data_IF_229109679104
#
_entry.id   IF_229109679104
#
_cell.length_a   1.000
_cell.length_b   1.000
_cell.length_c   1.000
_cell.angle_alpha   90.00
_cell.angle_beta   90.00
_cell.angle_gamma   90.00
#
_symmetry.space_group_name_H-M   'P 1'
#
loop_
_entity.id
_entity.type
_entity.pdbx_description
1 polymer ?
#
# COMPACT_ATOMS: atom_id res chain seq x y z
N UNK A 1 -6.61 -8.24 10.20
CA UNK A 1 -5.90 -7.61 9.39
C UNK A 1 -6.95 -6.16 9.38
N UNK A 2 -6.67 -5.42 9.56
CA UNK A 2 -7.58 -3.96 10.23
C UNK A 2 -7.22 -2.77 9.52
N UNK A 3 -5.43 -2.81 9.57
CA UNK A 3 -4.68 -1.70 9.40
C UNK A 3 -4.73 -1.18 7.81
N UNK A 4 -4.04 -2.62 6.95
CA UNK A 4 -3.98 -2.54 5.61
C UNK A 4 -5.31 -1.82 4.84
N UNK A 5 -6.85 -2.40 5.71
CA UNK A 5 -7.37 -2.01 4.80
C UNK A 5 -7.85 -0.55 5.53
N UNK A 6 -7.77 -0.06 6.31
CA UNK A 6 -7.49 1.29 6.67
C UNK A 6 -7.11 2.62 6.11
N UNK A 7 -5.96 1.81 5.63
CA UNK A 7 -4.84 2.65 4.55
C UNK A 7 -5.60 3.10 2.77
N UNK A 8 -6.26 1.53 2.91
CA UNK A 8 -6.76 1.47 1.32
C UNK A 8 -8.10 2.38 1.33
N UNK A 9 -9.13 2.74 2.27
CA UNK A 9 -9.81 3.36 2.71
C UNK A 9 -10.07 4.95 2.85
N UNK A 10 -8.44 5.12 3.36
CA UNK A 10 -8.21 6.64 3.25
C UNK A 10 -7.71 6.98 2.29
N UNK A 11 -7.30 6.15 1.24
CA UNK A 11 -6.49 6.98 -0.62
C UNK A 11 -8.13 7.09 -1.00
N UNK A 12 -8.53 5.92 -0.85
CA UNK A 12 -10.11 5.56 -1.75
C UNK A 12 -10.70 6.70 -1.50
N UNK A 13 -11.45 7.01 -0.17
CA UNK A 13 -12.38 8.47 0.25
C UNK A 13 -11.56 9.35 0.02
N UNK A 14 -10.27 9.55 -0.03
CA UNK A 14 -8.70 11.02 -0.36
C UNK A 14 -10.00 11.10 -1.94
N UNK A 15 -9.43 10.01 -2.87
CA UNK A 15 -9.72 10.20 -4.45
C UNK A 15 -11.45 10.45 -4.61
N UNK A 16 -12.44 9.93 -3.94
CA UNK A 16 -13.65 10.18 -4.19
C UNK A 16 -14.37 11.21 -3.72
N UNK A 17 -13.42 12.14 -2.40
CA UNK A 17 -13.64 12.76 -2.12
C UNK A 17 -13.36 14.45 -3.21
N UNK A 18 -12.22 14.06 -3.50
CA UNK A 18 -11.34 15.36 -4.40
C UNK A 18 -10.83 14.70 -6.01
N UNK A 19 -11.44 13.78 -6.42
CA UNK A 19 -11.50 13.07 -7.81
C UNK A 19 -12.32 12.57 -8.24
N UNK A 20 -13.78 12.74 -7.71
CA UNK A 20 -14.60 11.92 -8.00
C UNK A 20 -14.54 10.83 -8.30
N UNK A 21 -13.70 9.89 -7.73
CA UNK A 21 -13.32 8.32 -8.51
C UNK A 21 -14.56 7.42 -7.43
N UNK A 22 -15.42 6.57 -8.40
CA UNK A 22 -16.07 5.35 -8.18
C UNK A 22 -14.77 4.64 -8.01
N UNK A 23 -14.86 3.78 -7.02
CA UNK A 23 -14.03 2.35 -6.32
C UNK A 23 -14.59 1.22 -6.58
N UNK A 24 -16.07 0.84 -7.17
CA UNK A 24 -16.92 0.19 -7.19
C UNK A 24 -16.22 -1.13 -8.34
N UNK A 25 -15.49 -2.20 -8.25
CA UNK A 25 -15.38 -3.22 -8.79
C UNK A 25 -13.78 -2.57 -9.72
N UNK A 26 -13.23 -1.64 -8.83
CA UNK A 26 -11.80 -1.53 -9.46
C UNK A 26 -10.74 -2.00 -9.26
N UNK A 27 -9.34 -1.98 -10.48
CA UNK A 27 -8.38 -2.41 -9.17
C UNK A 27 -7.52 -1.92 -9.05
N UNK A 28 -6.18 -2.09 -8.53
CA UNK A 28 -5.41 -0.95 -7.95
C UNK A 28 -4.49 -0.66 -8.98
N UNK A 29 -4.80 -1.44 -10.64
CA UNK A 29 -4.15 -0.72 -11.72
C UNK A 29 -4.75 0.46 -11.88
N UNK A 30 -6.35 0.24 -11.92
CA UNK A 30 -7.21 1.85 -12.27
C UNK A 30 -6.49 2.73 -10.78
N UNK A 31 -6.47 2.52 -9.66
CA UNK A 31 -5.63 3.18 -8.61
C UNK A 31 -4.45 3.85 -8.76
N UNK A 32 -3.37 3.40 -9.31
CA UNK A 32 -2.55 3.76 -10.14
C UNK A 32 -2.45 4.76 -10.91
N UNK A 33 -3.24 4.24 -12.13
CA UNK A 33 -4.00 5.28 -13.11
C UNK A 33 -4.37 6.50 -12.85
N UNK A 34 -5.33 6.53 -11.35
CA UNK A 34 -5.55 7.84 -11.46
C UNK A 34 -4.81 8.35 -10.67
N UNK A 35 -3.58 8.09 -9.94
CA UNK A 35 -2.98 8.78 -9.15
C UNK A 35 -1.48 9.35 -10.39
N UNK A 36 -1.48 8.72 -11.26
CA UNK A 36 -0.80 9.19 -12.27
C UNK A 36 -1.26 10.22 -13.32
N UNK A 37 -2.49 10.77 -13.53
CA UNK A 37 -3.31 11.49 -14.37
C UNK A 37 -3.29 12.58 -13.87
N UNK A 38 -3.81 13.52 -14.20
CA UNK A 38 -4.37 14.97 -13.72
C UNK A 38 -6.24 14.28 -13.57
N UNK A 39 -6.27 13.93 -14.88
CA UNK A 39 -8.06 13.53 -15.73
C UNK A 39 -7.74 11.87 -16.35
N UNK A 40 -9.09 11.25 -16.51
CA UNK A 40 -8.96 10.44 -17.51
C UNK A 40 -8.79 10.63 -18.81
N UNK A 41 -8.93 11.66 -19.00
CA UNK A 41 -9.06 12.16 -20.34
C UNK A 41 -7.52 12.44 -20.54
N UNK A 42 -6.81 13.16 -19.68
CA UNK A 42 -5.26 13.16 -19.91
C UNK A 42 -4.62 11.68 -19.73
N UNK A 43 -5.38 10.57 -19.47
CA UNK A 43 -4.94 9.30 -19.75
C UNK A 43 -5.23 8.70 -20.86
N UNK A 44 -6.23 8.87 -20.93
CA UNK A 44 -6.88 8.40 -22.77
C UNK A 44 -6.15 8.92 -23.74
N UNK A 45 -5.87 10.20 -23.52
CA UNK A 45 -5.08 11.21 -24.71
C UNK A 45 -3.77 10.13 -24.60
N UNK A 46 -3.03 10.69 -23.81
CA UNK A 46 -1.39 10.24 -23.54
C UNK A 46 -1.69 8.39 -24.13
N UNK A 47 -2.94 7.48 -23.95
CA UNK A 47 -2.87 6.27 -24.34
C UNK A 47 -2.74 6.25 -26.00
N UNK A 48 -3.63 7.66 -26.80
CA UNK A 48 -3.73 7.27 -28.09
C UNK A 48 -2.86 7.86 -28.52
N UNK A 49 -1.85 8.25 -27.82
CA UNK A 49 -0.48 8.86 -28.74
C UNK A 49 0.67 7.85 -28.81
N UNK A 50 0.41 6.85 -27.17
CA UNK A 50 1.84 6.20 -27.00
C UNK A 50 1.06 4.90 -28.32
N UNK A 51 0.02 4.21 -27.90
CA UNK A 51 -0.56 3.07 -28.93
C UNK A 51 -1.22 3.17 -30.47
N UNK A 52 -1.37 4.58 -30.96
CA UNK A 52 -1.90 4.81 -31.65
C UNK A 52 -3.16 4.17 -32.31
N UNK A 53 -2.99 3.30 -33.43
CA UNK A 53 -4.23 2.34 -33.61
C UNK A 53 -4.79 1.90 -32.95
N UNK A 54 -3.97 1.02 -31.81
CA UNK A 54 -4.56 0.59 -31.10
C UNK A 54 -5.02 0.91 -29.56
N UNK A 55 -5.27 2.28 -29.43
CA UNK A 55 -5.28 2.98 -28.52
C UNK A 55 -6.82 2.73 -27.67
N UNK A 56 -7.81 2.42 -28.79
CA UNK A 56 -9.23 1.81 -28.15
C UNK A 56 -9.68 0.52 -26.87
N UNK A 57 -8.25 -0.57 -27.26
CA UNK A 57 -8.17 -1.51 -26.14
C UNK A 57 -7.09 -0.66 -24.49
N UNK A 58 -6.93 0.59 -24.70
CA UNK A 58 -6.46 0.62 -23.36
C UNK A 58 -7.27 2.27 -22.65
N UNK A 59 -8.56 2.60 -23.50
CA UNK A 59 -9.13 3.60 -22.51
C UNK A 59 -10.26 3.04 -21.66
N UNK A 60 -10.50 4.15 -20.81
CA UNK A 60 -11.08 4.04 -20.13
C UNK A 60 -12.62 4.84 -20.80
N UNK A 61 -13.75 4.61 -21.19
CA UNK A 61 -14.74 4.68 -21.90
C UNK A 61 -16.20 4.99 -21.02
N UNK A 62 -16.31 4.07 -19.70
CA UNK A 62 -16.96 4.53 -18.82
C UNK A 62 -17.01 5.81 -17.66
N UNK A 63 -18.48 6.09 -17.73
CA UNK A 63 -18.30 7.26 -16.56
C UNK A 63 -18.26 6.70 -15.66
N UNK A 64 -18.79 5.65 -14.91
CA UNK A 64 -17.98 5.18 -13.79
C UNK A 64 -15.95 5.41 -13.57
N UNK A 65 -15.67 5.36 -14.44
CA UNK A 65 -14.12 5.19 -14.58
C UNK A 65 -13.96 6.69 -14.79
N UNK A 66 -14.20 7.83 -14.78
CA UNK A 66 -13.84 8.93 -14.96
C UNK A 66 -13.07 9.69 -13.31
N UNK A 67 -12.42 10.21 -13.44
CA UNK A 67 -11.80 11.20 -12.13
C UNK A 67 -11.02 12.40 -12.87
N UNK A 68 -11.37 13.80 -12.49
CA UNK A 68 -10.49 14.53 -12.60
C UNK A 68 -9.83 15.66 -11.32
N UNK A 69 -8.64 15.52 -10.79
CA UNK A 69 -7.30 15.84 -9.87
C UNK A 69 -7.81 18.02 -10.02
N UNK A 70 -8.70 18.30 -11.23
CA UNK A 70 -8.75 19.46 -11.69
C UNK A 70 -7.48 20.25 -12.33
N UNK A 71 -6.75 21.46 -11.61
CA UNK A 71 -5.38 22.28 -12.11
C UNK A 71 -4.79 21.83 -10.63
N UNK A 72 -5.34 20.87 -9.12
CA UNK A 72 -4.63 20.90 -8.69
C UNK A 72 -3.86 19.53 -8.33
N UNK A 73 -2.50 19.97 -8.57
CA UNK A 73 -1.59 18.79 -8.88
C UNK A 73 -1.18 18.09 -7.19
N UNK A 74 -1.43 19.06 -6.28
CA UNK A 74 -0.82 18.73 -4.81
C UNK A 74 -1.89 17.74 -4.30
N UNK A 75 -3.04 17.78 -4.56
CA UNK A 75 -4.26 16.93 -4.04
C UNK A 75 -4.14 15.64 -4.76
N UNK A 76 -3.52 15.48 -5.95
CA UNK A 76 -3.40 13.93 -6.69
C UNK A 76 -1.68 13.46 -6.11
N UNK A 77 -0.90 14.31 -5.51
CA UNK A 77 0.50 14.03 -5.01
C UNK A 77 -0.19 13.39 -3.63
N UNK A 78 -0.96 14.19 -3.00
CA UNK A 78 -1.37 13.60 -1.70
C UNK A 78 -1.82 12.34 -1.92
N UNK A 79 -3.04 11.78 -2.68
CA UNK A 79 -3.00 10.67 -3.20
C UNK A 79 -2.14 9.25 -3.63
N UNK A 80 -1.35 10.12 -4.47
CA UNK A 80 -0.19 9.23 -4.72
C UNK A 80 0.34 8.73 -3.54
N UNK A 81 1.20 9.29 -3.12
CA UNK A 81 2.06 9.00 -1.71
C UNK A 81 1.41 8.33 -0.47
N UNK A 82 -0.27 8.43 -0.47
CA UNK A 82 -1.02 7.81 0.49
C UNK A 82 -1.30 5.95 -0.09
N UNK A 83 -1.34 5.90 -1.36
CA UNK A 83 -1.97 4.71 -1.89
C UNK A 83 -0.14 4.30 -2.06
N UNK A 84 0.92 5.00 -2.16
CA UNK A 84 1.89 4.24 -2.11
C UNK A 84 2.36 3.74 -0.65
N UNK A 85 2.30 4.50 0.12
CA UNK A 85 1.99 3.89 1.66
C UNK A 85 1.43 2.76 2.40
N UNK A 86 0.22 3.20 1.65
CA UNK A 86 -1.13 1.47 2.02
C UNK A 86 0.19 0.37 0.73
N UNK A 87 0.02 0.37 0.02
CA UNK A 87 1.18 -0.69 -0.68
C UNK A 87 2.35 -1.53 -0.01
N UNK A 88 2.87 -0.26 0.97
CA UNK A 88 3.96 -0.95 1.13
C UNK A 88 3.91 -1.65 2.44
N UNK A 89 3.01 -1.01 3.12
CA UNK A 89 2.07 -1.35 4.54
C UNK A 89 1.37 -3.21 4.81
N UNK A 90 1.11 -3.01 3.23
CA UNK A 90 0.79 -4.32 3.14
C UNK A 90 1.40 -5.53 2.98
N UNK A 91 2.77 -5.38 2.34
CA UNK A 91 3.98 -5.98 2.25
C UNK A 91 4.42 -6.26 3.50
N UNK A 92 4.67 -5.00 3.86
CA UNK A 92 5.15 -5.23 5.71
C UNK A 92 4.80 -6.10 6.60
N UNK A 93 3.46 -6.05 6.31
CA UNK A 93 2.34 -6.76 7.44
C UNK A 93 2.56 -8.08 6.99
N UNK A 94 2.96 -8.51 5.95
CA UNK A 94 3.00 -9.98 5.50
C UNK A 94 4.54 -10.36 6.31
N UNK A 95 5.41 -9.78 6.07
CA UNK A 95 6.63 -9.70 6.76
C UNK A 95 6.61 -10.00 8.45
N UNK A 96 5.80 -9.03 8.65
CA UNK A 96 5.99 -8.99 10.51
C UNK A 96 4.83 -10.50 10.96
N UNK A 97 3.84 -10.75 10.04
CA UNK A 97 3.14 -12.12 10.64
C UNK A 97 4.04 -13.55 10.55
N UNK A 98 5.03 -13.29 9.15
CA UNK A 98 5.87 -14.46 9.16
C UNK A 98 7.39 -14.11 10.59
N UNK A 99 7.61 -13.07 10.83
CA UNK A 99 8.35 -12.88 11.82
C UNK A 99 8.02 -13.55 12.97
N UNK A 100 6.52 -13.10 13.24
CA UNK A 100 5.98 -13.30 14.81
C UNK A 100 5.93 -15.45 14.81
N UNK A 101 5.62 -15.80 13.71
CA UNK A 101 5.63 -16.81 13.71
C UNK A 101 6.57 -17.34 13.48
N UNK A 102 7.65 -17.04 13.20
CA UNK A 102 9.09 -17.56 13.55
C UNK A 102 9.49 -17.35 14.85
N UNK A 103 8.87 -16.16 15.74
CA UNK A 103 9.54 -15.97 16.89
C UNK A 103 9.02 -16.79 17.77
N UNK A 104 7.63 -17.33 17.50
CA UNK A 104 6.89 -18.58 18.45
C UNK A 104 7.47 -19.32 17.87
N UNK A 105 7.85 -20.19 17.00
CA UNK A 105 8.34 -21.17 16.30
C UNK A 105 9.70 -21.59 17.69
N UNK A 106 10.77 -20.61 17.90
CA UNK A 106 11.71 -20.65 17.97
C UNK A 106 11.64 -20.32 20.05
N UNK A 107 10.64 -19.62 20.15
CA UNK A 107 10.07 -19.58 21.65
C UNK A 107 9.91 -20.79 22.37
N UNK A 108 9.08 -21.86 21.36
CA UNK A 108 8.30 -23.42 21.84
C UNK A 108 9.86 -24.09 21.86
N UNK A 109 10.65 -24.20 20.90
CA UNK A 109 12.16 -24.49 21.13
C UNK A 109 12.66 -24.52 22.53
N UNK A 110 12.56 -23.29 22.42
CA UNK A 110 13.67 -22.51 23.82
C UNK A 110 12.87 -22.92 25.25
N UNK A 111 11.62 -23.23 25.17
CA UNK A 111 10.93 -23.25 26.54
C UNK A 111 11.25 -25.12 26.89
N UNK A 112 11.21 -25.45 25.88
CA UNK A 112 11.41 -27.35 25.73
C UNK A 112 13.14 -27.61 26.43
N UNK A 113 14.08 -26.79 26.05
CA UNK A 113 15.29 -26.74 25.31
C UNK A 113 15.33 -25.70 27.35
N UNK A 114 14.89 -24.01 27.83
CA UNK A 114 15.28 -23.51 28.89
C UNK A 114 15.05 -24.29 30.17
N UNK A 115 13.87 -25.17 30.26
CA UNK A 115 13.47 -26.38 31.36
C UNK A 115 14.86 -26.19 32.23
N UNK A 116 16.43 -26.57 30.92
CA UNK A 116 17.24 -26.48 31.93
C UNK A 116 17.76 -25.26 32.23
N UNK A 117 18.11 -24.31 31.75
CA UNK A 117 18.90 -23.28 32.26
C UNK A 117 17.93 -22.05 31.58
N UNK A 118 18.15 -21.07 32.57
CA UNK A 118 17.41 -19.80 33.30
C UNK A 118 18.86 -18.18 32.37
N UNK A 119 17.46 -17.38 31.48
CA UNK A 119 18.27 -16.37 30.94
C UNK A 119 18.87 -15.57 30.10
N UNK A 120 18.26 -16.69 28.33
CA UNK A 120 18.25 -15.69 27.24
C UNK A 120 17.60 -15.66 26.71
N UNK A 121 16.98 -14.48 25.98
CA UNK A 121 15.54 -13.80 25.18
C UNK A 121 16.28 -12.88 23.98
N UNK A 122 15.38 -12.57 23.31
CA UNK A 122 15.16 -12.04 21.88
C UNK A 122 14.27 -10.71 22.10
N UNK A 123 14.84 -9.71 22.16
CA UNK A 123 13.75 -8.77 22.03
C UNK A 123 13.81 -8.14 20.74
N UNK A 124 12.22 -7.70 20.32
CA UNK A 124 12.14 -6.82 19.19
C UNK A 124 11.40 -5.61 19.39
N UNK A 125 12.07 -4.53 18.17
CA UNK A 125 11.42 -3.29 18.51
C UNK A 125 11.10 -2.66 17.30
N UNK A 126 9.95 -2.23 17.04
CA UNK A 126 9.74 -1.66 15.88
C UNK A 126 9.97 -0.03 16.10
N UNK A 127 10.15 0.84 14.78
CA UNK A 127 10.62 2.26 14.68
C UNK A 127 9.81 2.17 13.73
N UNK A 128 9.32 3.29 13.82
CA UNK A 128 8.26 4.80 12.83
C UNK A 128 9.07 5.72 12.99
N UNK A 129 9.38 6.32 11.31
CA UNK A 129 9.80 7.34 11.19
C UNK A 129 8.77 7.78 9.88
N UNK A 130 9.01 9.01 9.61
CA UNK A 130 7.71 9.80 8.91
C UNK A 130 8.27 8.86 7.63
N UNK A 131 9.19 8.22 6.84
CA UNK A 131 9.21 7.52 5.66
C UNK A 131 9.92 6.52 5.68
N UNK A 132 10.10 6.03 6.96
CA UNK A 132 11.00 4.62 7.35
C UNK A 132 9.69 4.23 8.34
N UNK A 133 9.60 2.91 7.91
CA UNK A 133 9.35 1.80 9.16
C UNK A 133 10.32 0.63 9.20
N UNK A 134 10.71 0.18 10.05
CA UNK A 134 11.86 -0.88 10.20
C UNK A 134 11.75 -1.61 11.59
N UNK A 135 12.37 -2.54 11.66
CA UNK A 135 12.56 -3.47 13.15
C UNK A 135 14.22 -3.74 13.03
N UNK A 136 14.52 -4.00 15.00
CA UNK A 136 15.42 -3.99 15.25
C UNK A 136 15.29 -5.06 16.27
N UNK A 137 16.16 -6.01 15.85
CA UNK A 137 16.43 -7.32 17.03
C UNK A 137 17.89 -6.92 17.50
N UNK A 138 17.19 -7.01 19.33
CA UNK A 138 17.78 -6.84 19.74
C UNK A 138 18.49 -8.57 20.67
N UNK A 139 19.54 -9.09 20.94
CA UNK A 139 20.03 -10.40 21.94
C UNK A 139 20.88 -10.07 22.97
N UNK A 140 20.66 -11.01 24.13
CA UNK A 140 20.79 -10.80 25.39
C UNK A 140 21.19 -12.32 25.17
N UNK A 141 22.81 -12.52 25.41
CA UNK A 141 23.23 -13.38 26.23
C UNK A 141 23.15 -13.94 27.65
#
# INVERSE_FOLDING_TARGET
NDFSGSYEDNYQNYGSRYAGVDWSNKSDLYAAHVGNYNSMAEYNQQMCEIHLSFCNEYLYLDSNQNWDWGENKSLRLKYDDMRNKSEQLDKISVLMIGALVLNRIVSTFDVIVIKRNHNRGFDFNSYNNSNEVGLKLNYKF
#
